data_IF_546176037486
#
_entry.id   IF_546176037486
#
_cell.length_a   1.000
_cell.length_b   1.000
_cell.length_c   1.000
_cell.angle_alpha   90.00
_cell.angle_beta   90.00
_cell.angle_gamma   90.00
#
_symmetry.space_group_name_H-M   'P 1'
#
loop_
_entity.id
_entity.type
_entity.pdbx_description
1 polymer ?
#
# COMPACT_ATOMS: atom_id res chain seq x y z
N UNK A 1 -17.59 27.65 8.50
CA UNK A 1 -17.08 26.30 8.61
C UNK A 1 -18.07 25.32 8.52
N UNK A 2 -18.87 24.51 7.61
CA UNK A 2 -19.82 23.67 7.47
C UNK A 2 -20.62 22.68 8.85
N UNK A 3 -21.28 22.81 9.51
CA UNK A 3 -21.87 21.36 10.03
C UNK A 3 -21.06 20.45 9.57
N UNK A 4 -21.36 19.84 8.10
CA UNK A 4 -20.52 18.90 7.31
C UNK A 4 -19.69 18.62 7.84
N UNK A 5 -18.39 19.67 7.35
CA UNK A 5 -16.85 19.49 7.65
C UNK A 5 -16.63 19.36 8.96
N UNK A 6 -17.31 19.78 10.13
CA UNK A 6 -16.77 20.00 11.45
C UNK A 6 -17.34 18.16 11.87
N UNK A 7 -18.66 17.16 11.24
CA UNK A 7 -18.63 16.14 11.41
C UNK A 7 -17.51 15.51 10.60
N UNK A 8 -17.31 15.38 9.24
CA UNK A 8 -16.35 15.34 8.55
C UNK A 8 -15.19 15.06 9.16
N UNK A 9 -14.67 16.48 10.01
CA UNK A 9 -13.22 16.17 10.67
C UNK A 9 -12.91 15.41 12.20
N UNK A 10 -14.49 14.63 12.85
CA UNK A 10 -14.49 14.01 13.83
C UNK A 10 -15.12 12.33 13.12
N UNK A 11 -15.59 12.33 12.22
CA UNK A 11 -16.21 10.59 12.13
C UNK A 11 -14.71 10.14 11.24
N UNK A 12 -14.10 10.77 10.36
CA UNK A 12 -13.09 9.98 9.57
C UNK A 12 -11.66 9.48 10.70
N UNK A 13 -11.58 10.87 11.09
CA UNK A 13 -10.33 10.12 12.50
C UNK A 13 -10.75 9.05 13.28
N UNK A 14 -12.25 9.19 14.00
CA UNK A 14 -12.27 8.26 14.84
C UNK A 14 -12.88 6.77 14.11
N UNK A 15 -13.31 6.56 12.89
CA UNK A 15 -13.14 5.62 12.51
C UNK A 15 -11.90 4.70 12.23
N UNK A 16 -10.97 5.48 11.43
CA UNK A 16 -9.20 5.18 10.96
C UNK A 16 -8.97 5.08 12.61
N UNK A 17 -8.91 5.29 13.78
CA UNK A 17 -8.33 4.40 15.18
C UNK A 17 -9.25 3.63 15.42
N UNK A 18 -10.47 3.91 15.04
CA UNK A 18 -10.95 2.43 15.35
C UNK A 18 -10.67 1.25 14.75
N UNK A 19 -10.29 0.95 13.49
CA UNK A 19 -9.89 0.38 12.68
C UNK A 19 -8.43 -0.09 12.47
N UNK A 20 -7.74 0.45 13.44
CA UNK A 20 -6.42 0.44 13.96
C UNK A 20 -5.71 0.12 15.00
N UNK A 21 -7.25 0.06 16.10
CA UNK A 21 -7.14 -0.91 16.98
C UNK A 21 -7.47 -1.95 17.00
N UNK A 22 -8.54 -2.19 16.31
CA UNK A 22 -9.21 -3.43 15.91
C UNK A 22 -7.93 -4.56 15.37
N UNK A 23 -7.24 -3.93 14.70
CA UNK A 23 -6.33 -4.83 13.81
C UNK A 23 -5.46 -4.94 14.90
N UNK A 24 -4.72 -4.09 15.64
CA UNK A 24 -4.22 -4.36 16.64
C UNK A 24 -4.56 -5.57 17.63
N UNK A 25 -5.34 -5.39 17.78
CA UNK A 25 -6.34 -6.40 18.44
C UNK A 25 -6.25 -7.59 18.26
N UNK A 26 -6.43 -7.71 16.70
CA UNK A 26 -6.41 -9.19 15.65
C UNK A 26 -5.15 -9.51 15.79
N UNK A 27 -4.18 -9.21 16.02
CA UNK A 27 -2.64 -9.24 15.77
C UNK A 27 -2.53 -10.33 17.61
N UNK A 28 -2.78 -9.57 18.25
CA UNK A 28 -2.86 -9.97 19.84
C UNK A 28 -3.72 -12.19 19.71
N UNK A 29 -5.03 -11.59 19.18
CA UNK A 29 -5.54 -12.92 19.35
C UNK A 29 -5.43 -14.06 18.43
N UNK A 30 -4.58 -13.55 17.05
CA UNK A 30 -4.09 -14.79 16.06
C UNK A 30 -2.82 -15.34 17.00
N UNK A 31 -1.88 -14.28 17.60
CA UNK A 31 -0.54 -14.81 18.40
C UNK A 31 -1.10 -15.52 19.44
N UNK A 32 -2.25 -15.20 20.01
CA UNK A 32 -2.29 -15.71 21.27
C UNK A 32 -3.19 -17.57 20.87
N UNK A 33 -4.07 -17.42 19.79
CA UNK A 33 -4.29 -18.61 19.34
C UNK A 33 -3.25 -19.64 18.87
N UNK A 34 -2.11 -19.08 18.67
CA UNK A 34 -1.13 -19.87 17.62
C UNK A 34 -0.08 -20.36 19.01
N UNK A 35 -0.06 -19.48 20.17
CA UNK A 35 0.44 -19.93 21.62
C UNK A 35 -0.21 -20.70 22.13
N UNK A 36 -1.42 -21.17 21.75
CA UNK A 36 -2.41 -22.30 22.82
C UNK A 36 -2.88 -21.71 23.83
N UNK A 37 -3.38 -20.47 23.76
CA UNK A 37 -3.80 -19.28 24.82
C UNK A 37 -4.96 -19.41 24.36
N UNK A 38 -5.85 -19.75 25.52
CA UNK A 38 -7.20 -19.45 25.29
C UNK A 38 -7.76 -17.84 25.39
N UNK A 39 -8.37 -17.67 24.03
CA UNK A 39 -9.12 -17.02 23.93
C UNK A 39 -10.82 -16.83 24.25
N UNK A 40 -10.86 -15.90 25.56
CA UNK A 40 -12.59 -16.55 25.72
C UNK A 40 -13.57 -15.29 24.50
N UNK A 41 -12.94 -14.30 24.72
CA UNK A 41 -13.70 -13.16 23.80
C UNK A 41 -12.70 -12.21 22.71
N UNK A 42 -13.22 -12.26 21.37
CA UNK A 42 -12.93 -11.11 20.39
C UNK A 42 -14.17 -10.49 19.92
N UNK A 43 -13.36 -8.61 20.36
CA UNK A 43 -14.81 -8.19 20.53
C UNK A 43 -14.10 -6.64 18.99
N UNK A 44 -15.22 -6.88 18.01
CA UNK A 44 -15.59 -5.31 17.61
C UNK A 44 -16.06 -4.38 18.26
N UNK A 45 -15.32 -3.43 19.00
CA UNK A 45 -15.76 -1.91 19.65
C UNK A 45 -16.29 -2.35 21.34
N UNK A 46 -16.67 -1.28 21.48
CA UNK A 46 -17.11 -1.32 22.96
C UNK A 46 -18.61 -1.20 23.62
N UNK A 47 -18.75 -1.18 24.98
CA UNK A 47 -20.15 -1.09 25.35
C UNK A 47 -21.04 -2.49 24.99
N UNK A 48 -22.29 -2.32 25.36
CA UNK A 48 -22.99 -3.32 25.54
C UNK A 48 -23.22 -4.16 23.69
N UNK A 49 -23.00 -5.69 24.33
CA UNK A 49 -23.37 -6.38 22.79
C UNK A 49 -24.20 -5.99 21.66
N UNK A 50 -24.04 -5.90 20.21
CA UNK A 50 -25.09 -5.80 19.47
C UNK A 50 -25.40 -7.53 18.79
N UNK A 51 -24.12 -7.83 18.51
CA UNK A 51 -24.61 -9.36 18.95
C UNK A 51 -23.13 -10.07 18.79
N UNK A 52 -23.66 -11.37 19.06
CA UNK A 52 -22.33 -12.44 19.69
C UNK A 52 -22.36 -13.76 18.45
N UNK A 53 -21.30 -14.54 18.29
CA UNK A 53 -21.73 -15.81 17.46
C UNK A 53 -20.67 -16.61 18.42
N UNK A 54 -20.97 -17.60 18.39
CA UNK A 54 -20.74 -18.66 19.28
C UNK A 54 -21.11 -20.21 18.51
N UNK A 55 -19.72 -20.82 18.18
CA UNK A 55 -19.74 -22.05 17.46
C UNK A 55 -20.29 -23.63 18.54
N UNK A 56 -21.16 -23.95 18.65
CA UNK A 56 -21.30 -25.18 19.60
C UNK A 56 -21.80 -26.47 18.56
N UNK A 57 -21.08 -27.55 19.58
CA UNK A 57 -21.50 -29.19 19.24
C UNK A 57 -22.83 -29.22 18.52
N UNK A 58 -23.67 -28.78 19.09
CA UNK A 58 -25.38 -28.56 18.63
C UNK A 58 -25.55 -27.50 17.50
N UNK A 59 -24.97 -26.73 17.30
CA UNK A 59 -25.33 -25.43 16.06
C UNK A 59 -24.49 -24.24 17.20
N UNK A 60 -24.73 -23.15 15.44
CA UNK A 60 -24.28 -21.95 15.79
C UNK A 60 -25.30 -21.20 17.06
N UNK A 61 -24.67 -20.63 17.92
CA UNK A 61 -25.41 -19.46 19.03
C UNK A 61 -25.10 -18.38 18.55
N UNK A 62 -26.12 -17.51 18.17
CA UNK A 62 -26.48 -16.25 17.91
C UNK A 62 -26.64 -15.42 19.34
N UNK A 63 -25.90 -14.61 19.91
CA UNK A 63 -26.46 -13.96 21.40
C UNK A 63 -26.41 -12.50 20.59
N UNK A 64 -27.55 -11.44 21.28
CA UNK A 64 -28.57 -10.44 20.90
C UNK A 64 -28.50 -9.87 21.88
N UNK A 65 -28.69 -8.47 22.47
CA UNK A 65 -28.36 -7.79 23.34
C UNK A 65 -29.69 -8.22 24.22
N UNK A 66 -29.48 -7.69 25.59
CA UNK A 66 -30.65 -8.28 27.19
C UNK A 66 -30.75 -9.98 26.67
N UNK A 67 -29.73 -10.69 27.07
CA UNK A 67 -29.75 -11.74 26.88
C UNK A 67 -30.30 -12.56 26.20
N UNK A 68 -31.00 -12.27 25.02
CA UNK A 68 -31.39 -13.16 24.18
C UNK A 68 -30.77 -13.41 23.32
N UNK A 69 -30.89 -14.70 23.10
CA UNK A 69 -29.73 -15.82 22.23
C UNK A 69 -31.12 -16.86 21.64
N UNK A 70 -30.35 -17.34 20.23
CA UNK A 70 -31.07 -18.14 19.21
C UNK A 70 -30.01 -18.93 18.72
N UNK A 71 -30.47 -19.94 18.60
CA UNK A 71 -29.87 -21.56 17.72
C UNK A 71 -29.52 -21.50 16.46
N UNK A 72 -28.76 -22.07 15.61
CA UNK A 72 -28.92 -22.53 14.26
C UNK A 72 -28.38 -23.91 13.93
N UNK A 73 -29.00 -24.43 14.16
CA UNK A 73 -28.93 -26.47 14.58
C UNK A 73 -28.65 -27.03 12.87
N UNK A 74 -28.25 -25.84 11.90
CA UNK A 74 -27.97 -26.65 10.74
C UNK A 74 -26.68 -26.97 10.02
N UNK A 75 -25.35 -26.27 11.16
CA UNK A 75 -24.28 -26.75 11.49
C UNK A 75 -23.92 -27.14 12.55
N UNK A 76 -22.88 -28.52 12.47
CA UNK A 76 -22.05 -29.17 13.31
C UNK A 76 -21.00 -28.91 13.50
N UNK A 77 -20.23 -28.74 14.46
CA UNK A 77 -19.02 -28.08 14.98
C UNK A 77 -18.54 -29.68 15.51
N UNK A 78 -17.17 -29.91 15.44
CA UNK A 78 -16.69 -30.71 16.41
C UNK A 78 -16.38 -30.58 17.19
N UNK A 79 -16.17 -29.15 17.88
CA UNK A 79 -15.53 -28.73 19.24
C UNK A 79 -16.21 -27.56 19.58
N UNK A 80 -16.88 -27.31 20.73
CA UNK A 80 -17.24 -25.56 21.01
C UNK A 80 -16.15 -24.60 20.72
N UNK A 81 -16.65 -23.29 20.42
CA UNK A 81 -15.74 -22.63 20.21
C UNK A 81 -15.34 -22.10 21.57
N UNK A 82 -14.00 -22.11 21.56
CA UNK A 82 -14.20 -21.30 23.39
C UNK A 82 -13.69 -19.85 23.33
N UNK A 83 -14.09 -18.95 21.87
CA UNK A 83 -14.07 -18.27 21.64
C UNK A 83 -15.24 -17.45 21.21
N UNK A 84 -16.32 -16.54 22.20
CA UNK A 84 -17.01 -15.65 21.16
C UNK A 84 -16.35 -14.57 20.79
N UNK A 85 -17.42 -14.51 19.52
CA UNK A 85 -16.85 -13.01 18.39
C UNK A 85 -18.21 -12.32 18.90
N UNK A 86 -17.93 -11.07 18.87
CA UNK A 86 -19.06 -9.84 19.44
C UNK A 86 -18.70 -8.52 18.53
N UNK A 87 -19.53 -7.68 18.12
CA UNK A 87 -19.89 -6.79 17.47
C UNK A 87 -21.02 -5.81 19.19
N UNK A 88 -19.93 -5.08 19.12
CA UNK A 88 -20.74 -4.04 20.22
C UNK A 88 -21.26 -2.33 19.55
N UNK A 89 -22.01 -1.84 20.62
CA UNK A 89 -22.54 -0.76 19.93
C UNK A 89 -22.13 0.36 19.51
N UNK A 90 -20.74 0.57 19.98
CA UNK A 90 -20.06 1.60 19.67
C UNK A 90 -18.64 0.89 18.90
N UNK A 91 -18.79 1.47 17.68
CA UNK A 91 -17.57 0.72 16.66
C UNK A 91 -16.00 1.74 16.77
N UNK A 92 -15.80 1.61 17.86
CA UNK A 92 -14.63 2.17 18.40
C UNK A 92 -13.63 1.41 18.61
N UNK A 93 -12.59 0.71 18.09
CA UNK A 93 -11.58 -0.09 18.18
C UNK A 93 -12.18 -1.86 18.43
N UNK A 94 -11.95 -2.51 19.50
CA UNK A 94 -12.03 -3.84 19.95
C UNK A 94 -11.82 -4.17 21.18
N UNK A 95 -11.30 -5.12 21.70
CA UNK A 95 -10.57 -5.77 22.33
C UNK A 95 -10.45 -7.55 22.23
N UNK A 96 -9.26 -8.27 22.92
CA UNK A 96 -9.08 -9.58 22.96
C UNK A 96 -9.43 -9.68 23.97
N UNK A 97 -9.99 -10.36 25.10
CA UNK A 97 -10.11 -11.31 26.61
C UNK A 97 -9.56 -12.72 26.40
N UNK A 98 -8.09 -12.57 26.76
CA UNK A 98 -6.70 -13.92 27.67
C UNK A 98 -7.56 -14.65 28.59
N UNK A 99 -7.48 -16.13 29.03
CA UNK A 99 -7.86 -16.33 29.72
C UNK A 99 -6.25 -16.06 30.42
N UNK A 100 -6.48 -16.07 31.92
CA UNK A 100 -5.02 -15.81 32.78
C UNK A 100 -4.62 -14.54 32.75
N UNK A 101 -4.86 -13.59 31.92
CA UNK A 101 -4.48 -12.01 31.45
C UNK A 101 -4.35 -10.81 32.46
N UNK A 102 -5.84 -11.00 33.31
CA UNK A 102 -5.54 -10.62 34.36
C UNK A 102 -6.11 -10.82 35.74
N UNK A 103 -6.09 -12.22 35.61
CA UNK A 103 -6.38 -12.86 36.66
C UNK A 103 -5.24 -14.24 36.83
N UNK A 104 -4.64 -14.81 38.03
CA UNK A 104 -4.04 -15.87 37.69
C UNK A 104 -4.67 -17.54 38.20
N UNK A 105 -4.92 -17.74 36.62
CA UNK A 105 -5.87 -19.01 36.50
C UNK A 105 -5.12 -20.29 36.13
N UNK A 106 -5.43 -21.38 37.34
CA UNK A 106 -4.36 -22.60 37.36
C UNK A 106 -4.96 -23.25 35.69
N UNK A 107 -4.43 -22.85 34.59
CA UNK A 107 -4.56 -23.49 33.33
C UNK A 107 -3.36 -23.48 32.86
N UNK A 108 -3.15 -24.85 31.74
CA UNK A 108 -2.24 -24.69 31.07
C UNK A 108 -2.01 -23.70 29.90
N UNK A 109 -3.17 -23.47 29.44
CA UNK A 109 -3.91 -22.57 28.11
C UNK A 109 -3.72 -21.17 28.83
N UNK A 110 -3.92 -21.04 29.91
CA UNK A 110 -3.25 -19.74 30.50
C UNK A 110 -2.26 -18.98 30.29
N UNK A 111 -2.55 -17.42 30.08
CA UNK A 111 -1.68 -16.74 29.32
C UNK A 111 -0.27 -16.53 30.38
N UNK A 112 -0.85 -16.16 31.61
CA UNK A 112 0.59 -16.24 32.90
C UNK A 112 1.15 -17.42 33.19
N UNK A 113 0.30 -18.68 32.07
CA UNK A 113 1.10 -20.41 32.39
C UNK A 113 1.75 -20.36 31.54
N UNK A 114 2.05 -19.45 30.07
CA UNK A 114 2.62 -19.75 29.13
C UNK A 114 3.97 -18.95 29.48
N UNK A 115 5.40 -19.89 28.32
CA UNK A 115 7.07 -19.43 28.54
C UNK A 115 7.04 -17.75 28.67
N UNK A 116 7.66 -17.13 28.81
CA UNK A 116 7.93 -15.66 28.93
C UNK A 116 7.88 -15.22 27.01
N UNK A 117 8.95 -15.58 26.23
CA UNK A 117 9.02 -15.82 25.05
C UNK A 117 7.89 -16.31 24.52
N UNK A 118 6.43 -16.63 24.70
CA UNK A 118 5.52 -16.97 23.97
C UNK A 118 4.47 -15.64 24.32
N UNK A 119 4.50 -15.16 25.37
CA UNK A 119 3.89 -14.07 25.97
C UNK A 119 4.14 -12.69 25.32
N UNK A 120 5.61 -12.57 24.98
CA UNK A 120 5.99 -11.48 24.32
C UNK A 120 5.79 -11.54 23.03
N UNK A 121 5.61 -12.72 22.31
CA UNK A 121 4.90 -12.91 20.78
C UNK A 121 4.02 -12.26 20.49
N UNK A 122 2.92 -12.81 21.57
CA UNK A 122 1.59 -12.10 21.74
C UNK A 122 1.08 -10.86 22.15
N UNK A 123 2.00 -10.09 22.67
CA UNK A 123 2.11 -8.71 23.48
C UNK A 123 2.83 -7.97 21.91
N UNK A 124 3.97 -8.66 21.37
CA UNK A 124 4.52 -7.54 20.12
C UNK A 124 3.52 -7.73 18.87
N UNK A 125 2.85 -8.74 18.69
CA UNK A 125 2.27 -8.98 17.72
C UNK A 125 0.89 -7.88 17.16
N UNK A 126 0.19 -7.18 18.13
CA UNK A 126 -0.29 -6.37 17.92
C UNK A 126 0.27 -4.76 17.13
N UNK A 127 0.94 -4.96 17.80
CA UNK A 127 2.35 -3.85 17.05
C UNK A 127 2.59 -4.03 15.75
N UNK A 128 3.13 -5.17 15.50
CA UNK A 128 3.71 -5.90 13.85
C UNK A 128 2.29 -5.86 13.18
N UNK A 129 1.02 -5.94 13.45
CA UNK A 129 -0.13 -6.05 12.87
C UNK A 129 -0.60 -4.37 12.28
N UNK A 130 -0.07 -3.64 13.24
CA UNK A 130 -0.96 -2.34 13.03
C UNK A 130 0.34 -2.00 12.16
N UNK A 131 1.70 -2.15 11.71
CA UNK A 131 2.79 -1.88 11.12
C UNK A 131 2.56 -2.51 9.64
N UNK A 132 2.30 -3.36 9.71
CA UNK A 132 1.70 -4.19 8.33
C UNK A 132 0.45 -3.60 7.56
N UNK A 133 -0.44 -3.33 8.55
CA UNK A 133 -1.77 -2.33 7.81
C UNK A 133 -0.81 -0.55 7.42
N UNK A 134 -0.19 -0.68 8.18
CA UNK A 134 0.64 0.95 7.83
C UNK A 134 1.23 0.68 6.32
N UNK A 135 2.13 -0.05 5.92
CA UNK A 135 2.68 -0.55 4.93
C UNK A 135 2.18 -0.72 4.12
N UNK A 136 0.60 -1.89 4.32
CA UNK A 136 -0.26 -1.76 3.42
C UNK A 136 -1.06 -1.13 2.66
N UNK A 137 -1.62 0.17 4.02
CA UNK A 137 -2.03 1.65 3.54
C UNK A 137 -1.29 2.27 2.36
N UNK A 138 -0.16 2.52 3.09
CA UNK A 138 0.95 3.34 2.61
C UNK A 138 1.07 3.07 0.88
N UNK A 139 1.20 1.46 0.80
CA UNK A 139 1.12 1.44 -0.68
C UNK A 139 0.04 1.24 -1.40
N UNK A 140 -1.57 1.40 -1.24
CA UNK A 140 -2.50 1.63 -1.62
C UNK A 140 -2.69 3.05 -1.71
N UNK A 141 -2.01 3.74 -0.74
CA UNK A 141 -1.93 5.69 -1.47
C UNK A 141 -1.20 6.11 -2.48
N UNK A 142 0.19 5.27 -2.50
CA UNK A 142 1.33 5.66 -3.24
C UNK A 142 0.64 5.26 -4.77
N UNK A 143 -0.20 3.96 -4.91
CA UNK A 143 -0.52 3.41 -6.12
C UNK A 143 -1.72 4.09 -6.47
N UNK A 144 -2.90 5.27 -5.24
CA UNK A 144 -3.33 5.41 -6.05
C UNK A 144 -3.01 7.10 -6.37
N UNK A 145 -1.86 7.58 -5.85
CA UNK A 145 -1.59 9.28 -6.07
C UNK A 145 -0.50 9.28 -7.27
N UNK A 146 -0.43 8.33 -8.44
CA UNK A 146 0.28 8.71 -9.38
C UNK A 146 2.03 8.49 -8.80
N UNK A 147 2.26 7.74 -7.92
CA UNK A 147 3.49 8.16 -7.29
C UNK A 147 4.43 8.04 -7.88
N UNK A 148 5.55 9.04 -8.76
CA UNK A 148 6.55 8.67 -9.41
C UNK A 148 7.88 8.35 -8.46
N UNK A 149 8.15 6.89 -8.58
CA UNK A 149 9.73 6.26 -7.94
C UNK A 149 10.68 6.41 -8.83
N UNK A 150 11.58 7.69 -8.35
CA UNK A 150 13.06 7.53 -9.39
C UNK A 150 14.18 6.91 -8.42
N UNK A 151 13.55 5.31 -8.42
CA UNK A 151 14.85 4.27 -7.63
C UNK A 151 15.16 3.44 -8.47
N UNK A 152 16.30 3.64 -8.96
CA UNK A 152 17.24 3.03 -9.94
C UNK A 152 17.07 1.25 -9.57
N UNK A 153 17.32 1.32 -8.64
CA UNK A 153 17.39 -0.69 -8.06
C UNK A 153 15.63 -1.07 -7.82
N UNK A 154 14.82 -0.34 -8.12
CA UNK A 154 12.91 -0.91 -8.60
C UNK A 154 13.49 -0.94 -9.89
N UNK A 155 13.47 -0.12 -11.10
CA UNK A 155 13.73 -0.58 -12.21
C UNK A 155 14.53 -1.91 -12.49
N UNK A 156 15.59 -2.06 -11.82
CA UNK A 156 16.45 -3.18 -12.09
C UNK A 156 14.95 -4.27 -11.95
N UNK A 157 14.57 -4.42 -11.16
CA UNK A 157 13.65 -5.44 -10.96
C UNK A 157 12.23 -5.49 -11.45
N UNK A 158 11.74 -4.26 -12.99
CA UNK A 158 11.14 -4.17 -13.37
C UNK A 158 9.29 -3.91 -12.48
N UNK A 159 9.65 -3.75 -11.17
CA UNK A 159 8.86 -3.55 -10.36
C UNK A 159 7.65 -2.26 -10.60
N UNK A 160 6.50 -2.92 -10.86
CA UNK A 160 5.64 -1.71 -11.25
C UNK A 160 4.30 -2.29 -10.18
N UNK A 161 4.33 -1.14 -9.60
CA UNK A 161 2.87 -1.11 -8.62
C UNK A 161 1.56 -1.32 -9.53
N UNK A 162 0.84 -1.96 -9.02
CA UNK A 162 -0.49 -2.52 -9.37
C UNK A 162 -1.31 -1.19 -9.67
N UNK A 163 -2.05 -1.16 -11.33
CA UNK A 163 -2.61 -0.21 -12.19
C UNK A 163 -1.71 1.22 -12.05
N UNK A 164 -0.41 1.09 -11.77
CA UNK A 164 0.53 1.94 -12.61
C UNK A 164 0.70 1.90 -13.95
N UNK A 165 0.61 2.78 -14.58
CA UNK A 165 0.93 2.90 -16.34
C UNK A 165 2.64 3.22 -16.07
N UNK A 166 4.09 2.70 -16.12
CA UNK A 166 5.38 3.02 -16.67
C UNK A 166 5.11 3.64 -17.97
N UNK A 167 5.38 5.33 -17.82
CA UNK A 167 5.43 5.68 -19.10
C UNK A 167 7.35 5.90 -19.44
N UNK A 168 7.93 5.01 -19.72
CA UNK A 168 9.04 5.26 -20.22
C UNK A 168 9.22 6.81 -21.15
N UNK A 169 9.97 7.44 -20.75
CA UNK A 169 10.40 8.63 -20.60
C UNK A 169 12.00 9.39 -21.42
N UNK A 170 11.52 10.02 -22.33
CA UNK A 170 13.13 10.11 -23.39
C UNK A 170 13.83 11.70 -22.37
N UNK A 171 14.45 11.72 -21.48
CA UNK A 171 14.91 12.86 -21.25
C UNK A 171 16.27 13.46 -21.39
N UNK A 172 16.60 14.61 -21.76
CA UNK A 172 17.94 14.80 -22.16
C UNK A 172 18.66 14.77 -20.91
N UNK A 173 19.88 14.23 -20.97
CA UNK A 173 20.30 14.18 -19.50
C UNK A 173 21.74 15.37 -19.53
N UNK A 174 22.33 15.05 -20.61
CA UNK A 174 23.51 16.41 -20.73
C UNK A 174 22.99 17.24 -22.62
N UNK A 175 23.31 18.06 -22.52
CA UNK A 175 24.14 18.56 -24.14
C UNK A 175 25.54 19.03 -24.29
N UNK A 176 25.99 18.23 -25.08
CA UNK A 176 27.17 18.86 -25.34
C UNK A 176 28.10 19.82 -25.59
N UNK A 177 28.38 20.65 -25.61
CA UNK A 177 28.73 22.22 -26.17
C UNK A 177 29.56 22.43 -27.95
N UNK A 178 28.76 23.23 -28.52
CA UNK A 178 28.69 23.25 -29.94
C UNK A 178 28.59 21.93 -31.04
N UNK A 179 28.02 20.60 -29.90
CA UNK A 179 26.78 19.62 -30.77
C UNK A 179 25.52 20.67 -31.56
N UNK A 180 25.45 18.93 -32.77
CA UNK A 180 24.26 19.83 -33.55
C UNK A 180 22.79 20.36 -32.79
N UNK A 181 22.69 19.97 -31.06
CA UNK A 181 21.72 19.71 -30.24
C UNK A 181 22.22 21.33 -29.36
N UNK A 182 22.83 21.58 -29.41
CA UNK A 182 23.72 22.60 -28.79
C UNK A 182 23.28 24.03 -29.60
N UNK A 183 23.81 23.81 -30.45
CA UNK A 183 23.27 24.41 -32.31
C UNK A 183 21.72 24.82 -32.36
N UNK A 184 21.63 23.73 -31.86
CA UNK A 184 19.67 24.28 -31.88
C UNK A 184 18.94 24.46 -30.69
N UNK A 185 19.75 24.69 -29.31
CA UNK A 185 19.22 25.30 -28.53
C UNK A 185 18.30 24.33 -28.05
N UNK A 186 18.64 22.94 -27.82
CA UNK A 186 18.28 22.17 -26.84
C UNK A 186 19.16 22.03 -25.11
N UNK A 187 18.10 21.90 -24.25
CA UNK A 187 18.51 22.10 -23.23
C UNK A 187 18.41 20.31 -22.46
N UNK A 188 19.25 20.54 -20.90
CA UNK A 188 19.51 19.30 -20.78
C UNK A 188 17.69 19.68 -19.44
N UNK A 189 17.59 18.37 -19.29
CA UNK A 189 16.04 17.83 -18.73
C UNK A 189 14.75 18.09 -19.45
N UNK A 190 14.89 18.52 -20.80
CA UNK A 190 13.49 18.94 -21.61
C UNK A 190 13.58 17.21 -21.80
N UNK A 191 12.31 16.91 -22.13
CA UNK A 191 11.66 15.43 -22.25
C UNK A 191 11.33 15.46 -23.89
N UNK A 192 11.85 14.25 -24.54
CA UNK A 192 12.01 14.20 -26.04
C UNK A 192 10.35 13.57 -26.25
N UNK A 193 9.89 14.07 -27.07
CA UNK A 193 8.33 13.85 -27.18
C UNK A 193 8.12 13.09 -28.34
N UNK A 194 8.96 14.08 -29.72
CA UNK A 194 9.04 12.97 -30.88
C UNK A 194 10.15 13.64 -32.37
N UNK A 195 10.30 12.48 -32.46
CA UNK A 195 11.40 12.38 -33.54
C UNK A 195 10.70 12.68 -35.54
N UNK A 196 10.54 13.70 -35.89
CA UNK A 196 10.02 13.87 -37.27
C UNK A 196 8.97 13.75 -37.32
N UNK A 197 7.81 13.50 -36.18
CA UNK A 197 6.31 13.66 -36.02
C UNK A 197 6.31 12.03 -35.54
N UNK A 198 7.21 11.44 -35.36
CA UNK A 198 6.76 9.93 -34.72
C UNK A 198 7.16 10.56 -33.11
N UNK A 199 6.08 9.85 -32.72
CA UNK A 199 6.43 9.64 -31.18
C UNK A 199 7.55 8.29 -30.53
N UNK A 200 7.82 9.14 -29.38
CA UNK A 200 9.42 8.25 -28.81
C UNK A 200 9.03 7.99 -27.32
N UNK A 201 9.36 6.85 -27.19
CA UNK A 201 9.03 6.69 -25.65
C UNK A 201 10.67 5.59 -25.12
N UNK A 202 11.44 5.87 -25.71
CA UNK A 202 12.20 5.05 -25.19
C UNK A 202 13.49 5.55 -26.17
N UNK A 203 14.90 5.10 -25.34
CA UNK A 203 15.84 5.50 -25.66
C UNK A 203 16.39 4.39 -27.23
N UNK A 204 16.39 3.23 -27.17
CA UNK A 204 16.14 2.46 -28.21
C UNK A 204 15.45 3.34 -29.51
N UNK A 205 14.07 3.67 -29.46
CA UNK A 205 13.71 4.23 -30.62
C UNK A 205 13.82 5.47 -31.16
N UNK A 206 14.29 6.23 -29.91
CA UNK A 206 15.21 7.17 -30.03
C UNK A 206 16.80 7.13 -31.23
N UNK A 207 17.11 6.37 -30.68
CA UNK A 207 18.59 6.14 -31.74
C UNK A 207 18.76 5.36 -32.66
N UNK A 208 16.97 4.65 -33.30
CA UNK A 208 17.03 3.98 -34.54
C UNK A 208 16.42 4.82 -35.37
N UNK A 209 15.75 5.78 -35.04
CA UNK A 209 15.41 7.19 -35.80
C UNK A 209 16.71 8.50 -35.79
N UNK A 210 17.37 8.63 -35.13
CA UNK A 210 18.53 8.90 -35.27
C UNK A 210 19.71 8.43 -36.12
N UNK A 211 19.46 7.05 -36.04
CA UNK A 211 20.38 6.53 -36.88
C UNK A 211 19.94 6.01 -38.32
N UNK A 212 18.74 6.18 -38.46
CA UNK A 212 18.03 5.95 -39.96
C UNK A 212 17.99 7.53 -40.25
N UNK A 213 18.37 8.31 -39.67
CA UNK A 213 18.48 10.00 -40.36
C UNK A 213 19.43 10.72 -40.39
N UNK A 214 20.96 9.56 -39.97
CA UNK A 214 22.16 10.38 -40.28
C UNK A 214 22.47 10.71 -41.83
N UNK A 215 23.17 12.27 -41.55
CA UNK A 215 23.38 13.08 -42.61
C UNK A 215 22.30 14.24 -42.97
N UNK A 216 20.64 13.99 -42.04
CA UNK A 216 20.12 15.00 -42.59
C UNK A 216 19.61 15.76 -40.98
N UNK A 217 18.39 16.71 -40.85
CA UNK A 217 17.96 17.06 -39.93
C UNK A 217 16.53 17.03 -39.67
N UNK A 218 16.72 16.18 -38.21
CA UNK A 218 15.62 15.39 -37.29
C UNK A 218 15.48 16.97 -36.86
N UNK A 219 13.61 16.74 -36.43
CA UNK A 219 13.17 17.53 -36.25
C UNK A 219 12.39 17.14 -34.86
N UNK A 220 12.79 17.53 -33.94
CA UNK A 220 12.25 17.41 -32.32
C UNK A 220 11.97 18.28 -31.80
N UNK A 221 10.73 17.76 -31.42
CA UNK A 221 9.71 18.05 -30.52
C UNK A 221 10.00 18.18 -28.79
N UNK A 222 9.97 18.76 -28.16
CA UNK A 222 10.82 18.25 -26.51
C UNK A 222 9.37 19.16 -25.78
N UNK A 223 9.54 18.84 -24.43
CA UNK A 223 8.81 19.74 -23.31
C UNK A 223 9.67 20.19 -22.82
N UNK A 224 9.64 21.37 -22.14
CA UNK A 224 10.25 22.30 -21.67
C UNK A 224 10.44 21.43 -20.15
N UNK A 225 11.44 21.90 -19.35
CA UNK A 225 12.11 20.92 -17.86
C UNK A 225 11.00 22.13 -16.77
N UNK A 226 11.18 23.24 -17.31
CA UNK A 226 10.22 24.29 -16.44
C UNK A 226 9.16 25.05 -16.57
N UNK A 227 8.35 24.61 -17.98
CA UNK A 227 6.99 24.91 -18.00
C UNK A 227 6.86 23.39 -19.18
N UNK A 228 5.66 22.97 -19.28
CA UNK A 228 4.83 22.29 -19.02
C UNK A 228 4.65 22.55 -21.50
N UNK A 229 5.15 24.00 -21.81
CA UNK A 229 5.09 24.15 -22.85
C UNK A 229 5.90 23.64 -23.74
N UNK A 230 5.53 23.05 -24.70
CA UNK A 230 6.18 22.54 -26.17
C UNK A 230 7.17 23.22 -26.93
N UNK A 231 8.74 22.91 -27.12
CA UNK A 231 9.30 23.57 -27.94
C UNK A 231 9.74 22.35 -29.24
N UNK A 232 9.83 23.53 -30.51
CA UNK A 232 10.59 22.34 -31.66
C UNK A 232 12.04 22.93 -32.30
N UNK A 233 12.69 21.68 -32.51
CA UNK A 233 13.99 22.22 -32.63
C UNK A 233 14.98 21.17 -34.51
N UNK A 234 15.27 22.07 -34.85
CA UNK A 234 15.82 21.20 -36.20
C UNK A 234 17.22 21.49 -35.68
N UNK A 235 17.38 19.68 -35.54
CA UNK A 235 18.78 19.36 -34.93
C UNK A 235 19.25 18.61 -36.28
N UNK A 236 20.36 18.66 -36.88
CA UNK A 236 21.11 17.56 -37.93
C UNK A 236 22.04 16.72 -37.30
N UNK A 237 21.69 15.70 -38.20
CA UNK A 237 22.05 14.33 -37.09
C UNK A 237 23.74 14.27 -38.30
N UNK A 238 24.82 14.31 -37.51
CA UNK A 238 26.12 13.78 -38.24
C UNK A 238 26.44 12.81 -38.38
N UNK A 239 27.03 12.53 -39.25
CA UNK A 239 27.76 11.00 -39.84
C UNK A 239 29.12 10.70 -39.11
N UNK A 240 29.41 11.34 -38.71
CA UNK A 240 31.10 11.55 -38.06
C UNK A 240 30.79 11.96 -36.57
N UNK A 241 30.43 11.50 -35.74
CA UNK A 241 30.62 12.28 -34.61
C UNK A 241 32.11 12.38 -33.83
N UNK A 242 32.33 13.21 -33.58
CA UNK A 242 33.62 13.22 -32.65
C UNK A 242 33.87 11.96 -31.16
N UNK A 243 34.72 11.75 -30.84
CA UNK A 243 35.12 10.64 -30.08
C UNK A 243 34.33 10.44 -28.40
N UNK A 244 33.27 9.56 -28.20
CA UNK A 244 32.38 10.17 -26.77
C UNK A 244 31.03 10.90 -27.00
N UNK A 245 31.05 11.46 -28.57
CA UNK A 245 29.57 12.30 -28.55
C UNK A 245 28.32 11.38 -29.55
N UNK A 246 27.61 11.57 -29.35
CA UNK A 246 26.46 10.82 -29.96
C UNK A 246 26.33 11.64 -31.80
N UNK A 247 25.32 11.25 -32.70
CA UNK A 247 25.03 12.25 -33.75
C UNK A 247 24.44 13.47 -33.45
N UNK A 248 23.71 13.53 -32.71
CA UNK A 248 23.09 14.93 -32.36
C UNK A 248 24.22 15.38 -31.33
#
# INVERSE_FOLDING_TARGET
>A
MEIATIFGSLIIPTVIIGILIFIHEFGHFIAAKRADIEVQEFAFGFGPRLIGFFATTKGFEIRLPFDKSFRINKIKVKKNSETEYKINLFPIGGYVKMLGEEQSVNDPRSYSAKPVGKRFVVIVAGVIMNALLAAFLFYIVLANQSFVTIIPRLDVFNYNFIGTETTERVIISDVVPNSPADQAGLEAFDEVLSLNGTEVGTNSELADIVDANIGSTIVISVQKHDSTDTAVYDVYARPNPPEGEGSM
#
